data_IF_260998716381
#
_entry.id   IF_260998716381
#
_cell.length_a   1.000
_cell.length_b   1.000
_cell.length_c   1.000
_cell.angle_alpha   90.00
_cell.angle_beta   90.00
_cell.angle_gamma   90.00
#
_symmetry.space_group_name_H-M   'P 1'
#
loop_
_entity.id
_entity.type
_entity.pdbx_description
1 polymer ?
#
# COMPACT_ATOMS: atom_id res chain seq x y z
N UNK A 1 -16.87 44.28 64.33
CA UNK A 1 -16.35 43.82 62.96
C UNK A 1 -16.36 42.36 62.99
N UNK A 2 -16.48 41.24 62.75
CA UNK A 2 -17.27 41.15 61.29
C UNK A 2 -17.56 40.22 60.51
N UNK A 3 -18.58 39.57 59.48
CA UNK A 3 -18.70 38.76 58.82
C UNK A 3 -18.73 37.10 59.15
N UNK A 4 -19.94 36.73 59.41
CA UNK A 4 -20.87 35.49 59.42
C UNK A 4 -20.45 34.61 57.51
N UNK A 5 -19.40 33.84 57.68
CA UNK A 5 -19.33 32.66 56.50
C UNK A 5 -20.73 31.84 56.34
N UNK A 6 -21.96 32.48 55.58
CA UNK A 6 -22.88 31.42 55.05
C UNK A 6 -22.09 29.75 54.73
N UNK A 7 -21.72 29.23 55.23
CA UNK A 7 -21.82 28.19 53.95
C UNK A 7 -23.19 27.17 53.65
N UNK A 8 -23.61 27.64 52.42
CA UNK A 8 -24.64 26.97 52.31
C UNK A 8 -24.29 25.58 51.58
N UNK A 9 -24.16 24.81 52.50
CA UNK A 9 -24.30 23.19 51.92
C UNK A 9 -25.74 23.00 50.87
N UNK A 10 -25.46 23.13 49.83
CA UNK A 10 -26.47 22.94 48.86
C UNK A 10 -26.33 21.30 48.51
N UNK A 11 -27.50 20.73 49.30
CA UNK A 11 -27.50 19.50 49.15
C UNK A 11 -28.38 19.41 47.78
N UNK A 12 -27.69 18.00 47.29
CA UNK A 12 -27.99 18.35 46.19
C UNK A 12 -30.15 17.72 45.94
N UNK A 13 -30.57 17.98 45.24
CA UNK A 13 -32.41 18.16 45.35
C UNK A 13 -32.52 16.52 44.61
N UNK A 14 -33.63 16.07 45.34
CA UNK A 14 -34.05 14.61 44.76
C UNK A 14 -34.33 14.51 43.22
N UNK A 15 -35.06 16.16 43.04
CA UNK A 15 -35.34 16.10 41.84
C UNK A 15 -34.14 16.50 40.76
N UNK A 16 -33.14 17.10 40.89
CA UNK A 16 -32.09 17.53 40.23
C UNK A 16 -31.27 16.11 39.74
N UNK A 17 -31.02 14.90 41.24
CA UNK A 17 -30.33 13.70 40.69
C UNK A 17 -31.13 13.06 39.57
N UNK A 18 -32.49 13.01 39.69
CA UNK A 18 -33.47 12.59 38.93
C UNK A 18 -33.26 12.64 37.44
N UNK A 19 -33.27 14.19 37.37
CA UNK A 19 -33.10 14.61 35.86
C UNK A 19 -31.58 14.37 35.17
N UNK A 20 -30.97 14.17 36.46
CA UNK A 20 -29.47 13.99 35.81
C UNK A 20 -28.77 12.54 35.86
N UNK A 21 -29.60 11.62 36.71
CA UNK A 21 -29.69 10.12 36.16
C UNK A 21 -30.59 9.90 34.19
N UNK A 22 -31.62 10.37 34.46
CA UNK A 22 -32.47 10.17 33.06
C UNK A 22 -31.50 10.77 31.71
N UNK A 23 -30.74 12.34 32.65
CA UNK A 23 -29.94 12.88 31.41
C UNK A 23 -28.67 11.76 30.95
N UNK A 24 -27.70 11.02 32.24
CA UNK A 24 -26.91 10.24 31.70
C UNK A 24 -27.55 8.92 31.24
N UNK A 25 -28.36 8.46 31.39
CA UNK A 25 -29.12 7.55 30.81
C UNK A 25 -29.02 7.57 29.09
N UNK A 26 -29.66 8.85 28.82
CA UNK A 26 -29.93 9.16 27.18
C UNK A 26 -28.40 9.33 26.74
N UNK A 27 -27.55 9.88 27.17
CA UNK A 27 -26.47 10.18 26.61
C UNK A 27 -25.77 8.75 26.48
N UNK A 28 -25.86 8.10 27.40
CA UNK A 28 -24.74 6.90 27.46
C UNK A 28 -25.71 5.63 26.25
N UNK A 29 -27.15 6.19 26.13
CA UNK A 29 -27.63 5.10 24.95
C UNK A 29 -27.51 5.59 23.42
N UNK A 30 -27.18 6.94 23.42
CA UNK A 30 -26.85 7.72 22.25
C UNK A 30 -25.38 7.17 22.09
N UNK A 31 -24.44 7.29 22.90
CA UNK A 31 -23.31 6.91 22.29
C UNK A 31 -22.88 5.19 22.28
N UNK A 32 -24.03 4.73 23.25
CA UNK A 32 -23.82 3.18 22.87
C UNK A 32 -23.86 2.83 21.46
N UNK A 33 -25.18 3.43 21.34
CA UNK A 33 -25.54 3.29 19.10
C UNK A 33 -24.74 4.15 18.34
N UNK A 34 -24.27 4.94 18.72
CA UNK A 34 -22.98 5.30 18.08
C UNK A 34 -21.66 4.91 17.43
N UNK A 35 -21.47 4.39 18.62
CA UNK A 35 -19.68 3.64 18.42
C UNK A 35 -20.13 2.21 17.70
N UNK A 36 -21.21 1.95 17.19
CA UNK A 36 -21.52 0.55 16.35
C UNK A 36 -21.37 0.90 15.32
N UNK A 37 -22.01 1.91 15.01
CA UNK A 37 -22.28 2.33 13.32
C UNK A 37 -21.36 2.94 13.15
N UNK A 38 -19.94 3.37 13.89
CA UNK A 38 -18.73 3.77 13.42
C UNK A 38 -17.61 3.02 12.88
N UNK A 39 -17.87 2.24 14.25
CA UNK A 39 -16.92 0.45 14.18
C UNK A 39 -16.69 -0.39 12.33
N UNK A 40 -17.96 -0.24 12.15
CA UNK A 40 -18.12 -1.34 10.61
C UNK A 40 -17.52 0.29 9.85
N UNK A 41 -17.78 1.29 9.64
CA UNK A 41 -17.38 2.20 8.87
C UNK A 41 -15.67 2.74 9.03
N UNK A 42 -15.51 2.82 10.22
CA UNK A 42 -13.99 2.51 10.54
C UNK A 42 -12.94 0.99 10.35
N UNK A 43 -13.53 0.56 10.22
CA UNK A 43 -12.85 -1.01 10.00
C UNK A 43 -12.66 -1.01 8.42
N UNK A 44 -13.77 -0.08 7.10
CA UNK A 44 -14.18 -0.27 6.08
C UNK A 44 -12.78 0.85 5.50
N UNK A 45 -12.72 1.88 6.14
CA UNK A 45 -11.67 3.02 5.71
C UNK A 45 -11.04 2.56 6.15
N UNK A 46 -10.23 1.93 7.18
CA UNK A 46 -9.03 1.47 7.77
C UNK A 46 -8.33 0.17 6.70
N UNK A 47 -8.80 -0.48 6.15
CA UNK A 47 -8.74 -1.57 5.15
C UNK A 47 -8.58 -0.89 4.09
N UNK A 48 -8.95 0.09 3.71
CA UNK A 48 -9.06 0.71 2.36
C UNK A 48 -7.32 1.38 2.45
N UNK A 49 -7.37 2.25 3.47
CA UNK A 49 -6.26 3.11 3.64
C UNK A 49 -4.96 2.19 3.79
N UNK A 50 -4.97 1.20 4.46
CA UNK A 50 -3.80 0.13 4.47
C UNK A 50 -3.68 -0.31 3.43
N UNK A 51 -4.49 -0.78 2.48
CA UNK A 51 -4.31 -1.57 1.49
C UNK A 51 -3.63 -0.57 0.25
N UNK A 52 -4.18 1.13 0.45
CA UNK A 52 -3.68 2.17 -0.48
C UNK A 52 -2.26 2.42 0.04
N UNK A 53 -2.00 2.28 0.97
CA UNK A 53 -0.28 2.61 1.99
C UNK A 53 0.77 1.17 1.67
N UNK A 54 0.07 0.47 1.27
CA UNK A 54 0.71 -0.50 0.82
C UNK A 54 1.22 -0.71 -0.44
N UNK A 55 0.16 -0.40 -1.44
CA UNK A 55 0.10 0.37 -2.89
C UNK A 55 1.35 0.97 -2.82
N UNK A 56 1.53 2.32 -2.36
CA UNK A 56 1.73 3.24 -2.33
C UNK A 56 3.44 3.42 -1.95
N UNK A 57 3.56 2.28 -0.95
CA UNK A 57 5.52 2.10 -0.37
C UNK A 57 5.68 1.14 -1.47
N UNK A 58 4.64 0.33 -1.68
CA UNK A 58 5.31 -0.92 -2.78
C UNK A 58 6.06 0.07 -4.10
N UNK A 59 5.36 0.87 -4.86
CA UNK A 59 5.20 1.70 -5.64
C UNK A 59 6.67 2.60 -5.63
N UNK A 60 6.49 2.80 -4.78
CA UNK A 60 7.90 3.98 -4.48
C UNK A 60 9.12 3.49 -4.47
N UNK A 61 9.19 1.73 -3.74
CA UNK A 61 10.44 0.82 -3.99
C UNK A 61 10.73 0.40 -5.20
N UNK A 62 9.99 0.16 -5.81
CA UNK A 62 9.62 -0.08 -7.06
C UNK A 62 10.40 0.90 -7.51
N UNK A 63 9.66 2.17 -8.23
CA UNK A 63 10.29 3.33 -8.75
C UNK A 63 11.52 3.71 -8.01
N UNK A 64 12.20 3.44 -7.15
CA UNK A 64 13.39 3.62 -7.00
C UNK A 64 14.29 2.99 -7.63
N UNK A 65 14.17 1.88 -7.55
CA UNK A 65 14.78 0.61 -8.58
C UNK A 65 14.73 0.76 -10.18
N UNK A 66 13.26 0.68 -10.59
CA UNK A 66 13.26 1.19 -11.71
C UNK A 66 13.77 2.62 -12.28
N UNK A 67 14.16 4.10 -11.64
CA UNK A 67 14.55 4.97 -11.34
C UNK A 67 15.86 4.82 -12.42
N UNK A 68 16.97 4.16 -11.73
CA UNK A 68 17.84 3.53 -11.82
C UNK A 68 18.61 2.56 -12.73
N UNK A 69 17.17 1.73 -13.51
CA UNK A 69 17.42 0.61 -13.74
C UNK A 69 17.59 0.87 -15.28
N UNK A 70 18.49 -0.05 -16.17
CA UNK A 70 18.41 -0.04 -17.68
C UNK A 70 17.92 -0.81 -18.32
N UNK A 71 16.89 -0.33 -19.16
CA UNK A 71 16.36 -1.61 -19.90
C UNK A 71 17.81 -2.64 -20.94
N UNK A 72 17.15 -4.22 -20.46
CA UNK A 72 18.19 -5.00 -21.39
C UNK A 72 17.60 -4.86 -22.94
N UNK A 73 18.64 -4.45 -24.20
CA UNK A 73 17.67 -4.76 -25.24
C UNK A 73 17.79 -6.40 -25.74
N UNK A 74 16.42 -6.82 -26.30
CA UNK A 74 17.05 -8.24 -26.33
C UNK A 74 16.11 -8.93 -25.91
N UNK A 75 15.79 -9.18 -24.78
CA UNK A 75 14.85 -9.63 -23.67
C UNK A 75 13.85 -8.83 -23.10
N UNK A 76 13.45 -7.38 -23.37
CA UNK A 76 12.39 -6.66 -23.22
C UNK A 76 11.04 -7.09 -24.21
N UNK A 77 11.71 -8.22 -25.14
CA UNK A 77 9.92 -8.85 -25.37
C UNK A 77 9.52 -9.92 -24.33
N UNK A 78 8.25 -9.24 -24.35
CA UNK A 78 7.65 -10.56 -23.44
C UNK A 78 7.78 -11.95 -23.66
N UNK A 79 8.26 -13.00 -23.22
CA UNK A 79 8.62 -14.33 -23.43
C UNK A 79 6.73 -15.14 -22.43
N UNK A 80 6.17 -14.75 -22.85
CA UNK A 80 4.64 -15.55 -22.51
C UNK A 80 3.58 -14.79 -21.42
N UNK A 81 3.72 -13.14 -21.30
CA UNK A 81 3.20 -12.86 -20.33
C UNK A 81 3.65 -12.24 -19.00
N UNK A 82 4.96 -12.66 -18.59
CA UNK A 82 6.04 -12.52 -17.87
C UNK A 82 6.54 -10.71 -17.74
N UNK A 83 6.84 -10.78 -16.90
CA UNK A 83 7.56 -9.23 -16.32
C UNK A 83 8.73 -9.09 -16.90
N UNK A 84 9.04 -7.92 -17.92
CA UNK A 84 10.24 -8.14 -18.68
C UNK A 84 11.39 -7.84 -17.73
N UNK A 85 12.56 -8.33 -18.15
CA UNK A 85 13.64 -7.68 -17.65
C UNK A 85 14.45 -7.26 -17.50
N UNK A 86 14.99 -5.94 -16.40
CA UNK A 86 16.08 -5.21 -16.52
C UNK A 86 17.34 -5.24 -15.79
N UNK A 87 18.38 -4.31 -16.05
CA UNK A 87 19.22 -4.35 -15.46
C UNK A 87 19.23 -3.50 -14.38
N UNK A 88 19.55 -3.91 -13.05
CA UNK A 88 19.53 -3.02 -11.59
C UNK A 88 20.53 -2.55 -11.49
N UNK A 89 20.47 -0.94 -11.24
CA UNK A 89 22.11 -0.37 -11.44
C UNK A 89 23.09 -0.39 -10.11
N UNK A 90 22.00 -0.63 -8.88
CA UNK A 90 22.58 -1.33 -7.64
C UNK A 90 23.84 -2.32 -7.81
N UNK A 91 23.14 -3.18 -8.20
CA UNK A 91 23.91 -5.11 -8.58
C UNK A 91 24.87 -4.77 -9.72
N UNK A 92 24.36 -4.38 -11.03
CA UNK A 92 24.74 -4.57 -12.61
C UNK A 92 24.39 -5.72 -12.90
N UNK A 93 22.98 -6.48 -12.34
CA UNK A 93 23.01 -7.70 -12.84
C UNK A 93 21.53 -7.44 -12.89
N UNK A 94 20.95 -8.49 -13.70
CA UNK A 94 19.99 -8.40 -14.84
C UNK A 94 18.87 -8.93 -13.35
N UNK A 95 17.72 -8.24 -13.63
CA UNK A 95 16.74 -8.77 -12.47
C UNK A 95 14.97 -8.57 -12.91
N UNK A 96 14.07 -9.22 -12.56
CA UNK A 96 12.33 -8.38 -12.71
C UNK A 96 11.88 -8.51 -11.33
N UNK A 97 11.09 -8.18 -11.48
CA UNK A 97 10.03 -8.34 -10.26
C UNK A 97 8.97 -9.64 -10.55
N UNK A 98 8.72 -9.97 -9.59
CA UNK A 98 7.58 -11.06 -9.93
C UNK A 98 6.89 -11.17 -8.90
N UNK A 99 5.46 -11.59 -8.72
CA UNK A 99 4.69 -12.10 -7.53
C UNK A 99 5.31 -13.04 -6.87
N UNK A 100 5.33 -13.34 -5.68
CA UNK A 100 5.42 -14.64 -4.77
C UNK A 100 4.17 -14.67 -3.92
N UNK A 101 3.66 -16.30 -3.89
CA UNK A 101 2.69 -16.58 -3.24
C UNK A 101 2.92 -17.21 -2.36
N UNK A 102 2.27 -16.92 -1.37
CA UNK A 102 2.56 -17.01 0.08
C UNK A 102 2.42 -18.27 0.41
N UNK A 103 4.15 -19.08 0.82
CA UNK A 103 4.29 -20.15 1.19
C UNK A 103 5.43 -20.60 2.07
N UNK A 104 5.87 -21.35 2.97
CA UNK A 104 6.59 -21.55 3.72
C UNK A 104 7.43 -20.56 4.71
N UNK A 105 6.32 -19.55 5.19
CA UNK A 105 7.08 -18.44 5.46
C UNK A 105 6.83 -16.93 4.82
N UNK A 106 6.80 -16.96 2.92
CA UNK A 106 7.10 -15.58 2.56
C UNK A 106 5.49 -15.24 2.53
N UNK A 107 5.22 -13.83 2.75
CA UNK A 107 4.15 -12.92 2.72
C UNK A 107 3.67 -12.91 1.57
N UNK A 108 3.82 -13.71 0.60
CA UNK A 108 3.35 -13.27 -0.97
C UNK A 108 3.79 -11.98 -1.46
N UNK A 109 4.35 -11.06 -1.21
CA UNK A 109 4.36 -9.89 -2.15
C UNK A 109 6.08 -10.02 -3.02
N UNK A 110 5.52 -8.96 -3.66
CA UNK A 110 6.42 -8.53 -4.60
C UNK A 110 7.88 -8.78 -4.14
N UNK A 111 8.96 -9.58 -4.88
CA UNK A 111 10.14 -9.81 -4.86
C UNK A 111 10.62 -9.51 -6.28
N UNK A 112 11.90 -8.93 -6.28
CA UNK A 112 13.01 -8.57 -7.29
C UNK A 112 13.70 -10.02 -7.23
N UNK A 113 13.72 -10.73 -8.61
CA UNK A 113 14.35 -11.95 -8.70
C UNK A 113 15.45 -11.41 -9.49
N UNK A 114 16.92 -12.74 -8.99
CA UNK A 114 17.80 -12.02 -9.53
C UNK A 114 18.18 -13.63 -10.24
N UNK A 115 18.83 -13.44 -11.62
CA UNK A 115 19.31 -14.87 -12.22
C UNK A 115 17.97 -15.54 -12.99
N UNK A 116 17.96 -16.69 -13.28
CA UNK A 116 16.81 -17.76 -14.04
C UNK A 116 15.85 -17.38 -13.11
N UNK A 117 14.69 -17.40 -14.38
CA UNK A 117 13.36 -17.76 -14.36
C UNK A 117 12.61 -18.57 -13.00
N UNK A 118 13.35 -19.64 -12.84
CA UNK A 118 12.77 -21.40 -12.43
C UNK A 118 13.55 -21.20 -10.97
N UNK A 119 14.82 -20.75 -11.29
CA UNK A 119 15.92 -20.58 -9.59
C UNK A 119 16.30 -19.41 -9.17
N UNK A 120 15.91 -18.38 -9.72
CA UNK A 120 16.35 -16.99 -9.34
C UNK A 120 16.45 -16.46 -7.87
N UNK A 121 17.21 -16.13 -6.95
CA UNK A 121 17.01 -15.64 -5.97
C UNK A 121 16.24 -14.31 -6.05
N UNK A 122 15.42 -14.71 -5.12
CA UNK A 122 14.72 -13.38 -4.82
C UNK A 122 14.55 -12.89 -3.46
N UNK A 123 14.18 -11.26 -3.35
CA UNK A 123 14.47 -10.73 -2.63
C UNK A 123 13.58 -9.53 -1.86
N UNK A 124 12.75 -9.69 -1.48
CA UNK A 124 11.57 -9.20 -1.06
C UNK A 124 11.94 -7.54 -1.49
N UNK A 125 11.19 -6.60 -1.71
CA UNK A 125 10.72 -4.94 -2.62
C UNK A 125 10.74 -4.54 -1.44
N UNK A 126 9.83 -5.00 -0.68
CA UNK A 126 9.57 -4.12 0.92
C UNK A 126 9.30 -5.15 1.77
N UNK A 127 10.02 -4.71 3.26
CA UNK A 127 9.54 -6.13 4.46
C UNK A 127 8.78 -6.72 4.63
N UNK A 128 8.58 -7.56 5.44
CA UNK A 128 7.47 -8.11 6.11
C UNK A 128 6.27 -7.44 6.76
N UNK A 129 7.48 -6.74 7.64
CA UNK A 129 6.50 -5.84 8.30
C UNK A 129 5.83 -4.26 7.12
N UNK A 130 6.39 -4.35 6.76
CA UNK A 130 5.76 -3.13 5.85
C UNK A 130 4.40 -3.36 4.95
N UNK A 131 3.93 -4.86 4.97
CA UNK A 131 3.18 -5.22 4.51
C UNK A 131 1.82 -5.82 5.53
N UNK A 132 0.90 -5.45 5.90
CA UNK A 132 -0.08 -5.78 6.89
C UNK A 132 -0.51 -7.02 6.32
N UNK A 133 -0.82 -8.16 7.36
CA UNK A 133 -1.21 -9.46 7.37
C UNK A 133 -2.10 -9.92 6.30
N UNK A 134 -3.20 -8.72 6.20
CA UNK A 134 -4.87 -8.59 5.54
C UNK A 134 -4.45 -8.44 3.94
N UNK A 135 -3.46 -8.19 3.05
CA UNK A 135 -3.39 -8.14 2.14
C UNK A 135 -1.83 -8.61 1.34
N UNK A 136 -1.63 -8.66 0.22
CA UNK A 136 -0.52 -9.08 -0.48
C UNK A 136 -0.47 -8.57 -1.60
N UNK A 137 0.71 -7.85 -2.20
CA UNK A 137 1.15 -7.21 -3.47
C UNK A 137 1.20 -8.10 -4.88
N UNK A 138 0.75 -7.69 -5.54
CA UNK A 138 0.84 -8.10 -7.09
C UNK A 138 1.30 -6.75 -8.43
N UNK A 139 2.61 -7.73 -8.92
CA UNK A 139 2.67 -6.06 -9.72
C UNK A 139 2.87 -6.68 -11.59
N UNK A 140 2.48 -6.06 -12.25
CA UNK A 140 2.57 -6.01 -13.89
C UNK A 140 2.86 -4.49 -13.79
N UNK A 141 3.98 -4.70 -15.21
CA UNK A 141 4.57 -3.64 -15.80
C UNK A 141 4.90 -3.99 -17.04
N UNK A 142 5.38 -2.91 -17.75
CA UNK A 142 5.14 -2.75 -19.22
C UNK A 142 6.41 -1.63 -19.33
N UNK A 143 7.16 -2.26 -20.39
CA UNK A 143 8.01 -0.87 -21.11
C UNK A 143 7.76 -0.41 -22.27
N UNK A 144 8.04 0.46 -22.84
CA UNK A 144 7.98 1.33 -24.04
C UNK A 144 9.18 1.80 -24.60
N UNK A 145 9.74 0.99 -24.92
CA UNK A 145 11.25 1.72 -25.76
C UNK A 145 10.90 2.78 -26.38
N UNK A 146 10.27 3.40 -27.26
CA UNK A 146 9.85 4.62 -27.69
C UNK A 146 9.74 6.00 -26.70
N UNK A 147 9.29 5.54 -25.94
CA UNK A 147 8.99 6.78 -25.08
C UNK A 147 10.26 6.84 -23.43
N UNK A 148 11.39 5.63 -23.76
CA UNK A 148 11.74 5.00 -22.55
C UNK A 148 10.90 4.83 -21.44
N UNK A 149 9.32 4.98 -21.09
CA UNK A 149 8.99 5.06 -20.39
C UNK A 149 8.51 3.50 -19.60
N UNK A 150 8.62 3.40 -18.55
CA UNK A 150 7.95 1.78 -17.49
C UNK A 150 6.73 2.83 -17.39
N UNK A 151 5.16 1.68 -17.61
CA UNK A 151 4.34 1.83 -16.47
C UNK A 151 3.93 0.56 -16.04
N UNK A 152 4.16 1.01 -14.48
CA UNK A 152 3.53 0.10 -13.59
C UNK A 152 2.58 -0.04 -13.09
N UNK A 153 1.88 -1.15 -12.61
CA UNK A 153 0.85 -1.39 -11.75
C UNK A 153 1.00 -2.45 -10.81
N UNK A 154 0.27 -1.83 -9.73
CA UNK A 154 0.88 -2.00 -8.44
C UNK A 154 -0.43 -2.95 -8.15
N UNK A 155 -0.69 -3.67 -7.48
CA UNK A 155 -2.41 -4.41 -6.77
C UNK A 155 -1.90 -4.96 -6.00
N UNK A 156 -2.88 -4.18 -4.55
CA UNK A 156 -2.74 -4.98 -3.23
C UNK A 156 -3.84 -5.71 -3.45
N UNK A 157 -4.26 -7.59 -3.11
CA UNK A 157 -5.12 -7.84 -3.00
C UNK A 157 -5.66 -8.74 -1.76
N UNK A 158 -6.88 -8.68 -1.31
CA UNK A 158 -7.18 -9.05 0.21
C UNK A 158 -6.59 -10.81 0.15
N UNK A 159 -5.70 -10.99 1.32
CA UNK A 159 -5.59 -12.47 1.61
C UNK A 159 -6.70 -13.02 2.31
N UNK A 160 -7.57 -14.07 1.49
CA UNK A 160 -8.18 -14.87 1.66
C UNK A 160 -7.67 -15.81 3.46
N UNK A 161 -8.33 -15.44 3.98
CA UNK A 161 -8.52 -16.19 5.34
C UNK A 161 -8.89 -17.86 4.86
N UNK A 162 -7.56 -18.90 5.32
CA UNK A 162 -7.60 -20.23 5.04
C UNK A 162 -7.46 -20.62 4.01
N UNK A 163 -6.57 -20.74 3.18
CA UNK A 163 -6.23 -22.10 2.01
C UNK A 163 -6.09 -21.79 0.73
N UNK A 164 -6.08 -20.69 0.17
CA UNK A 164 -5.34 -20.42 -1.06
C UNK A 164 -5.98 -20.56 -2.22
N UNK A 165 -7.29 -20.57 -2.42
CA UNK A 165 -8.27 -21.07 -3.73
C UNK A 165 -9.03 -20.22 -3.75
N UNK A 166 -9.27 -18.70 -3.10
CA UNK A 166 -9.86 -17.64 -3.37
C UNK A 166 -8.88 -16.56 -4.09
N UNK A 167 -8.76 -16.28 -5.53
CA UNK A 167 -7.74 -15.18 -5.70
C UNK A 167 -8.35 -13.81 -5.39
N UNK A 168 -7.84 -13.13 -4.14
CA UNK A 168 -8.92 -11.64 -3.26
C UNK A 168 -9.20 -11.07 -3.93
N UNK A 169 -10.55 -10.44 -3.73
CA UNK A 169 -10.62 -9.14 -4.44
C UNK A 169 -9.37 -8.17 -4.50
N UNK A 170 -9.14 -7.20 -5.26
CA UNK A 170 -8.96 -6.22 -5.37
C UNK A 170 -9.04 -5.08 -4.49
N UNK A 171 -8.29 -4.66 -3.44
CA UNK A 171 -8.52 -3.74 -2.08
C UNK A 171 -8.09 -2.56 -2.56
N UNK A 172 -7.05 -2.13 -3.04
CA UNK A 172 -6.70 -1.23 -4.27
C UNK A 172 -5.44 -1.36 -5.52
N UNK A 173 -5.42 -0.36 -6.37
CA UNK A 173 -5.00 -0.71 -7.46
C UNK A 173 -4.32 0.69 -8.00
N UNK A 174 -2.87 0.66 -8.36
CA UNK A 174 -2.44 1.79 -8.88
C UNK A 174 -1.37 2.17 -10.03
N UNK A 175 -1.84 2.78 -10.96
CA UNK A 175 -0.68 2.93 -11.98
C UNK A 175 0.44 4.22 -12.18
N UNK A 176 1.53 3.65 -11.98
CA UNK A 176 2.58 5.16 -12.21
C UNK A 176 3.62 4.68 -13.32
N UNK A 177 3.97 5.68 -14.21
CA UNK A 177 4.94 6.01 -15.23
C UNK A 177 6.27 6.14 -14.38
N UNK A 178 7.14 5.81 -14.61
CA UNK A 178 8.88 6.20 -14.54
C UNK A 178 10.10 5.92 -15.81
N UNK A 179 10.25 6.78 -15.56
CA UNK A 179 11.35 7.19 -16.57
C UNK A 179 10.69 7.41 -18.02
N UNK A 180 10.19 8.22 -18.36
CA UNK A 180 9.13 8.53 -19.50
C UNK A 180 10.25 9.75 -19.81
N UNK A 181 10.62 9.61 -21.66
CA UNK A 181 11.01 11.36 -22.07
C UNK A 181 9.67 11.96 -21.73
N UNK A 182 9.17 12.72 -21.38
CA UNK A 182 8.82 14.07 -22.13
C UNK A 182 9.08 14.37 -23.35
N UNK A 183 8.24 14.01 -24.30
CA UNK A 183 8.72 14.24 -25.88
C UNK A 183 8.80 16.15 -25.93
N UNK A 184 9.76 16.17 -25.91
CA UNK A 184 10.86 17.83 -26.35
C UNK A 184 12.04 17.53 -26.05
N UNK A 185 13.06 16.40 -26.41
CA UNK A 185 14.37 16.85 -26.24
C UNK A 185 14.96 16.35 -28.48
N UNK A 186 14.20 17.10 -28.63
CA UNK A 186 14.37 17.21 -30.63
C UNK A 186 15.02 18.21 -30.67
N UNK A 187 16.31 18.78 -30.23
CA UNK A 187 17.40 19.73 -30.70
C UNK A 187 18.58 19.79 -30.27
N UNK A 188 19.56 19.30 -31.23
CA UNK A 188 20.57 20.15 -31.71
C UNK A 188 21.84 19.60 -30.62
N UNK A 189 22.65 18.89 -31.51
CA UNK A 189 24.10 19.43 -31.20
C UNK A 189 24.74 17.99 -32.22
N UNK A 190 25.21 19.31 -33.79
CA UNK A 190 25.79 18.69 -34.66
C UNK A 190 27.12 19.51 -34.04
N UNK A 191 28.10 18.48 -33.79
CA UNK A 191 29.46 18.90 -33.76
C UNK A 191 30.31 17.80 -34.14
N UNK A 192 30.79 17.32 -34.78
CA UNK A 192 32.01 18.14 -35.70
C UNK A 192 33.26 17.20 -35.75
N UNK A 193 33.74 16.35 -36.83
CA UNK A 193 34.99 15.64 -37.13
C UNK A 193 34.87 15.26 -38.38
#
# INVERSE_FOLDING_TARGET
>A
MGRSRNRKTAGFTLAETLVAVLIISLVTVIVAGGITVLRDTYQKITLKANAETAVSTTLTAVGDTLRFARPVSGDGEMQGGENPFFQDSASGMKARFVDTEPSGGDDGNIAMQYGSPKDGQKIPVISSQAVTDQFHTKIAYTYDASTNCYRVTVTAVNQSDAGGKRAGAAAAEHTVYFRCLNGSDSSGSSENG
#
